data_IF_923556405048
#
_entry.id   IF_923556405048
#
_cell.length_a   1.000
_cell.length_b   1.000
_cell.length_c   1.000
_cell.angle_alpha   90.00
_cell.angle_beta   90.00
_cell.angle_gamma   90.00
#
_symmetry.space_group_name_H-M   'P 1'
#
loop_
_entity.id
_entity.type
_entity.pdbx_description
1 polymer ?
#
# COMPACT_ATOMS: atom_id res chain seq x y z
N UNK A 1 -0.34 -12.70 27.61
CA UNK A 1 -0.23 -11.79 26.60
C UNK A 1 1.16 -10.65 26.24
N UNK A 2 1.37 -10.89 25.26
CA UNK A 2 2.98 -10.18 24.99
C UNK A 2 3.07 -8.66 25.63
N UNK A 3 3.51 -8.16 26.41
CA UNK A 3 3.91 -7.01 27.13
C UNK A 3 3.79 -6.19 26.35
N UNK A 4 4.31 -6.04 24.95
CA UNK A 4 4.69 -4.88 24.21
C UNK A 4 3.17 -5.05 23.84
N UNK A 5 2.22 -5.66 23.31
CA UNK A 5 1.24 -5.22 22.55
C UNK A 5 -0.01 -5.03 23.74
N UNK A 6 0.17 -4.84 25.15
CA UNK A 6 -0.23 -4.17 26.32
C UNK A 6 -0.26 -2.81 25.88
N UNK A 7 1.24 -2.44 25.59
CA UNK A 7 1.83 -0.83 25.49
C UNK A 7 1.17 -0.54 24.28
N UNK A 8 1.63 -0.99 23.27
CA UNK A 8 1.17 -0.43 22.05
C UNK A 8 -0.63 -0.21 22.25
N UNK A 9 -1.11 -1.00 22.52
CA UNK A 9 -2.58 -0.77 23.11
C UNK A 9 -3.44 0.05 23.71
N UNK A 10 -2.15 0.59 25.41
CA UNK A 10 -2.51 1.69 26.25
C UNK A 10 -2.35 3.28 24.94
N UNK A 11 -1.34 2.76 24.26
CA UNK A 11 -0.56 4.44 23.63
C UNK A 11 -1.92 4.39 22.61
N UNK A 12 -2.75 3.57 21.79
CA UNK A 12 -3.52 3.83 20.78
C UNK A 12 -5.14 3.69 21.20
N UNK A 13 -5.57 3.48 22.67
CA UNK A 13 -6.78 3.13 22.88
C UNK A 13 -7.06 4.31 22.81
N UNK A 14 -8.44 5.12 22.29
CA UNK A 14 -9.26 5.97 22.25
C UNK A 14 -10.76 5.52 22.89
N UNK A 15 -11.13 6.02 23.89
CA UNK A 15 -12.71 5.75 24.11
C UNK A 15 -13.27 5.96 23.52
N UNK A 16 -14.39 5.60 22.77
CA UNK A 16 -15.50 5.81 21.97
C UNK A 16 -16.05 6.77 22.30
N UNK A 17 -16.50 8.32 22.08
CA UNK A 17 -17.93 9.23 22.24
C UNK A 17 -19.27 8.16 22.52
N UNK A 18 -20.01 9.08 22.74
CA UNK A 18 -21.21 9.00 21.95
C UNK A 18 -21.80 9.06 20.65
N UNK A 19 -20.97 10.00 20.35
CA UNK A 19 -21.38 10.96 19.34
C UNK A 19 -20.82 9.91 17.61
N UNK A 20 -19.78 9.11 18.74
CA UNK A 20 -18.74 7.97 17.98
C UNK A 20 -19.70 6.80 17.88
N UNK A 21 -20.46 6.40 18.91
CA UNK A 21 -21.57 5.20 18.96
C UNK A 21 -22.66 5.53 18.19
N UNK A 22 -23.08 6.17 17.61
CA UNK A 22 -23.76 7.15 16.79
C UNK A 22 -23.96 6.51 15.03
N UNK A 23 -22.47 6.81 15.34
CA UNK A 23 -22.01 7.02 13.59
C UNK A 23 -21.40 5.19 13.31
N UNK A 24 -21.33 4.88 14.75
CA UNK A 24 -21.17 3.42 14.58
C UNK A 24 -22.37 2.45 14.09
N UNK A 25 -23.39 2.54 14.64
CA UNK A 25 -24.75 2.15 14.65
C UNK A 25 -25.26 2.56 13.42
N UNK A 26 -24.85 4.18 13.06
CA UNK A 26 -25.53 4.24 11.08
C UNK A 26 -24.84 3.70 9.86
N UNK A 27 -23.63 4.04 10.18
CA UNK A 27 -22.15 3.33 9.32
C UNK A 27 -21.58 1.89 9.28
N UNK A 28 -22.58 1.23 10.29
CA UNK A 28 -21.95 -0.81 10.91
C UNK A 28 -20.35 -0.39 10.72
N UNK A 29 -19.95 0.36 11.64
CA UNK A 29 -18.47 0.62 11.54
C UNK A 29 -17.94 0.36 13.42
N UNK A 30 -16.76 0.09 13.37
CA UNK A 30 -16.78 0.04 14.83
C UNK A 30 -16.48 1.12 16.02
N UNK A 31 -16.69 0.99 17.06
CA UNK A 31 -16.80 2.65 17.25
C UNK A 31 -15.66 3.34 17.56
N UNK A 32 -14.77 2.33 17.77
CA UNK A 32 -13.38 2.97 17.89
C UNK A 32 -12.61 3.85 16.62
N UNK A 33 -12.84 2.80 15.46
CA UNK A 33 -12.88 3.61 14.23
C UNK A 33 -13.73 5.12 13.78
N UNK A 34 -15.13 4.87 14.50
CA UNK A 34 -15.40 6.32 14.03
C UNK A 34 -15.19 7.23 14.86
N UNK A 35 -14.92 7.30 16.29
CA UNK A 35 -13.84 8.09 17.14
C UNK A 35 -12.48 8.54 16.47
N UNK A 36 -11.86 7.31 15.83
CA UNK A 36 -10.35 8.30 15.07
C UNK A 36 -11.09 9.08 14.11
N UNK A 37 -11.90 8.60 13.28
CA UNK A 37 -12.32 9.30 12.34
C UNK A 37 -12.70 10.81 12.72
N UNK A 38 -13.46 10.56 13.24
CA UNK A 38 -13.88 12.16 13.85
C UNK A 38 -12.80 13.15 14.65
N UNK A 39 -11.75 12.07 15.26
CA UNK A 39 -10.71 13.11 15.77
C UNK A 39 -9.63 13.78 14.82
N UNK A 40 -9.38 12.82 14.07
CA UNK A 40 -8.27 12.90 12.68
C UNK A 40 -9.33 13.97 11.39
N UNK A 41 -10.17 13.92 11.32
CA UNK A 41 -10.93 14.74 10.26
C UNK A 41 -12.26 15.74 11.32
N UNK A 42 -12.43 15.72 11.77
CA UNK A 42 -13.63 16.24 12.33
C UNK A 42 -15.01 15.67 12.29
N UNK A 43 -16.07 16.23 12.88
CA UNK A 43 -17.08 14.95 12.21
C UNK A 43 -17.91 15.23 11.08
N UNK A 44 -17.52 16.48 10.58
CA UNK A 44 -17.96 16.84 9.53
C UNK A 44 -17.67 15.92 8.17
N UNK A 45 -16.11 15.94 8.71
CA UNK A 45 -15.14 15.25 7.37
C UNK A 45 -15.27 13.87 7.60
N UNK A 46 -15.27 12.87 8.66
CA UNK A 46 -15.57 11.57 9.35
C UNK A 46 -16.99 11.55 8.23
N UNK A 47 -17.44 12.45 8.74
CA UNK A 47 -19.23 11.66 7.61
C UNK A 47 -19.05 11.41 6.51
N UNK A 48 -18.32 12.46 5.63
CA UNK A 48 -17.69 12.67 4.61
C UNK A 48 -17.39 11.86 3.72
N UNK A 49 -16.03 10.90 4.68
CA UNK A 49 -15.26 9.63 4.58
C UNK A 49 -16.26 8.77 4.31
N UNK A 50 -16.98 8.69 5.63
CA UNK A 50 -18.08 7.24 6.01
C UNK A 50 -18.77 6.81 4.55
N UNK A 51 -19.56 8.13 3.94
CA UNK A 51 -20.36 8.48 2.96
C UNK A 51 -19.02 7.94 1.06
N UNK A 52 -17.63 8.75 1.32
CA UNK A 52 -17.33 7.84 0.40
C UNK A 52 -16.96 6.54 0.36
N UNK A 53 -16.90 5.39 1.27
CA UNK A 53 -16.80 4.45 1.65
C UNK A 53 -18.43 3.70 0.64
N UNK A 54 -19.43 4.55 0.64
CA UNK A 54 -20.18 3.86 -0.47
C UNK A 54 -20.32 3.85 -1.95
N UNK A 55 -19.35 4.44 -2.21
CA UNK A 55 -19.11 5.06 -3.41
C UNK A 55 -18.27 3.75 -4.59
N UNK A 56 -18.24 3.10 -5.38
CA UNK A 56 -17.89 2.54 -5.98
C UNK A 56 -16.16 2.87 -6.66
N UNK A 57 -15.00 2.39 -6.43
CA UNK A 57 -14.07 2.69 -7.06
C UNK A 57 -14.03 2.34 -8.44
N UNK A 58 -13.17 2.81 -8.96
CA UNK A 58 -13.39 2.04 -10.53
C UNK A 58 -11.78 1.84 -10.42
N UNK A 59 -11.70 -0.05 -11.07
CA UNK A 59 -10.88 -0.45 -11.44
C UNK A 59 -9.84 0.42 -11.91
N UNK A 60 -8.34 -0.25 -12.35
CA UNK A 60 -6.92 0.63 -12.93
C UNK A 60 -6.61 -0.91 -13.84
N UNK A 61 -6.34 -0.27 -15.18
CA UNK A 61 -5.36 -1.39 -15.90
C UNK A 61 -4.05 -0.68 -16.30
N UNK A 62 -3.53 -1.32 -15.85
CA UNK A 62 -1.70 -1.08 -15.58
C UNK A 62 -1.23 -1.71 -17.05
N UNK A 63 -0.97 -1.49 -18.64
CA UNK A 63 -0.05 -2.10 -19.44
C UNK A 63 1.26 -2.49 -18.94
N UNK A 64 1.36 -3.98 -19.56
CA UNK A 64 2.75 -4.66 -19.48
C UNK A 64 4.09 -3.92 -20.42
N UNK A 65 4.59 -2.73 -19.99
CA UNK A 65 5.74 -2.00 -21.26
C UNK A 65 6.04 -3.03 -21.48
N UNK A 66 6.48 -4.20 -20.96
CA UNK A 66 7.20 -5.53 -22.22
C UNK A 66 6.71 -6.10 -22.89
N UNK A 67 5.35 -5.83 -23.20
CA UNK A 67 4.41 -6.50 -24.18
C UNK A 67 4.17 -5.76 -24.96
N UNK A 68 3.35 -4.50 -24.33
CA UNK A 68 2.66 -3.86 -25.50
C UNK A 68 2.85 -2.41 -24.79
N UNK A 69 2.70 -1.67 -26.00
CA UNK A 69 2.84 0.10 -25.72
C UNK A 69 1.38 0.30 -25.30
N UNK A 70 1.05 1.51 -24.45
CA UNK A 70 0.35 1.25 -23.58
C UNK A 70 -1.00 1.90 -24.32
N UNK A 71 -0.61 2.58 -25.18
CA UNK A 71 -1.69 3.52 -26.60
C UNK A 71 -1.98 2.58 -27.48
N UNK A 72 -1.22 1.24 -27.23
CA UNK A 72 -2.00 0.02 -28.59
C UNK A 72 -2.69 -0.83 -27.62
N UNK A 73 -2.81 -0.40 -26.38
CA UNK A 73 -3.56 -1.37 -25.23
C UNK A 73 -4.64 -0.86 -25.10
N UNK A 74 -4.71 0.58 -25.10
CA UNK A 74 -6.04 1.22 -24.96
C UNK A 74 -6.81 0.99 -25.99
N UNK A 75 -6.55 1.42 -27.57
CA UNK A 75 -7.25 1.40 -28.81
C UNK A 75 -7.86 -0.29 -28.50
N UNK A 76 -7.14 -1.24 -28.42
CA UNK A 76 -7.64 -2.22 -28.46
C UNK A 76 -8.69 -3.04 -27.61
N UNK A 77 -8.87 -2.10 -26.30
CA UNK A 77 -9.76 -2.48 -25.40
C UNK A 77 -10.91 -1.24 -25.40
N UNK A 78 -10.52 -0.31 -26.40
CA UNK A 78 -11.63 0.65 -26.71
C UNK A 78 -12.63 -0.20 -28.05
N UNK A 79 -11.93 -0.54 -28.63
CA UNK A 79 -12.63 -1.33 -29.91
C UNK A 79 -13.20 -2.56 -29.10
N UNK A 80 -13.73 -2.86 -28.18
CA UNK A 80 -13.92 -3.93 -27.43
C UNK A 80 -15.45 -2.94 -26.39
N UNK A 81 -15.54 -1.59 -26.95
CA UNK A 81 -16.82 -0.97 -25.75
C UNK A 81 -16.10 -0.91 -24.11
N UNK A 82 -14.94 -1.02 -24.10
CA UNK A 82 -14.12 -0.64 -23.24
C UNK A 82 -13.86 1.51 -22.79
N UNK A 83 -14.25 1.84 -22.04
CA UNK A 83 -13.83 3.86 -21.95
C UNK A 83 -12.85 3.74 -21.10
N UNK A 84 -11.82 3.91 -21.13
CA UNK A 84 -10.33 3.86 -20.38
C UNK A 84 -9.48 5.15 -20.81
N UNK A 85 -9.29 5.87 -19.29
CA UNK A 85 -8.98 7.69 -18.85
C UNK A 85 -7.51 7.08 -18.40
N UNK A 86 -6.30 7.61 -19.17
CA UNK A 86 -5.39 7.77 -18.85
C UNK A 86 -5.05 8.29 -17.33
N UNK A 87 -4.21 7.54 -16.43
CA UNK A 87 -3.94 8.76 -15.04
C UNK A 87 -3.14 9.91 -15.48
N UNK A 88 -3.18 10.56 -15.16
CA UNK A 88 -1.97 11.82 -15.46
C UNK A 88 -1.01 11.62 -14.74
N UNK A 89 -0.64 10.65 -13.95
CA UNK A 89 0.76 10.87 -13.52
C UNK A 89 1.50 9.12 -13.78
N UNK A 90 1.10 8.49 -14.12
CA UNK A 90 1.26 7.19 -14.86
C UNK A 90 0.83 6.87 -16.85
N UNK A 91 1.71 7.07 -17.07
CA UNK A 91 1.77 6.77 -18.44
C UNK A 91 1.49 4.96 -19.25
N UNK A 92 1.52 4.51 -17.84
CA UNK A 92 1.35 2.72 -17.83
C UNK A 92 0.06 2.33 -17.71
N UNK A 93 -0.91 3.56 -17.17
CA UNK A 93 -1.80 3.30 -16.19
C UNK A 93 -3.27 3.75 -16.97
N UNK A 94 -4.35 3.10 -16.46
CA UNK A 94 -5.68 3.99 -17.32
C UNK A 94 -6.90 3.39 -16.10
N UNK A 95 -7.62 4.54 -15.72
CA UNK A 95 -8.70 3.97 -15.26
C UNK A 95 -10.23 3.36 -15.88
N UNK A 96 -10.84 2.60 -15.78
CA UNK A 96 -12.05 1.81 -16.45
C UNK A 96 -12.72 3.14 -15.92
N UNK A 97 -13.47 3.91 -16.78
CA UNK A 97 -14.47 4.43 -16.59
C UNK A 97 -16.18 4.13 -16.91
N UNK A 98 -15.86 3.10 -17.61
CA UNK A 98 -16.95 2.40 -18.66
C UNK A 98 -16.42 1.03 -19.10
N UNK A 99 -17.55 -0.25 -18.85
CA UNK A 99 -17.01 -1.28 -19.58
C UNK A 99 -17.95 -2.07 -20.36
N UNK A 100 -17.83 -2.86 -20.96
CA UNK A 100 -19.01 -3.14 -21.85
C UNK A 100 -19.45 -4.58 -20.49
N UNK A 101 -20.61 -5.26 -20.96
CA UNK A 101 -21.12 -6.57 -20.34
C UNK A 101 -20.19 -7.40 -20.03
N UNK A 102 -19.80 -7.92 -21.74
CA UNK A 102 -18.74 -8.99 -21.88
C UNK A 102 -17.51 -8.22 -22.88
N UNK A 103 -16.41 -8.75 -23.10
CA UNK A 103 -15.96 -9.49 -21.87
C UNK A 103 -15.84 -8.82 -20.28
N UNK A 104 -15.59 -9.11 -19.47
CA UNK A 104 -15.29 -8.29 -18.31
C UNK A 104 -13.55 -7.65 -18.20
N UNK A 105 -13.29 -7.23 -17.72
CA UNK A 105 -11.39 -7.20 -18.08
C UNK A 105 -10.59 -8.00 -17.61
N UNK A 106 -11.16 -9.24 -16.50
CA UNK A 106 -10.24 -10.48 -16.10
C UNK A 106 -10.54 -11.38 -17.30
N UNK A 107 -11.19 -11.40 -18.07
CA UNK A 107 -11.45 -12.14 -19.43
C UNK A 107 -11.23 -11.58 -20.94
N UNK A 108 -10.48 -10.44 -21.04
CA UNK A 108 -10.09 -10.13 -22.54
C UNK A 108 -8.74 -10.72 -22.84
N UNK A 109 -8.51 -11.37 -23.90
CA UNK A 109 -7.51 -12.04 -24.88
C UNK A 109 -6.17 -10.93 -24.29
N UNK A 110 -6.33 -9.66 -24.20
CA UNK A 110 -5.29 -8.62 -23.98
C UNK A 110 -4.49 -9.25 -22.06
N UNK A 111 -5.87 -9.28 -21.45
CA UNK A 111 -5.70 -9.85 -19.86
C UNK A 111 -4.72 -11.51 -19.76
N UNK A 112 -5.46 -12.49 -20.81
CA UNK A 112 -4.94 -13.76 -20.66
C UNK A 112 -3.58 -14.05 -21.57
N UNK A 113 -3.42 -12.70 -22.15
CA UNK A 113 -1.91 -12.51 -22.91
C UNK A 113 -1.18 -12.18 -22.03
N UNK A 114 -0.92 -11.53 -20.76
CA UNK A 114 -0.51 -11.23 -19.92
C UNK A 114 0.19 -8.99 -20.52
N UNK A 115 -1.12 -9.11 -21.49
CA UNK A 115 -0.47 -7.76 -21.41
C UNK A 115 -0.67 -6.64 -20.68
N UNK A 116 -1.34 -6.59 -19.42
CA UNK A 116 -1.64 -6.27 -18.55
C UNK A 116 -2.08 -6.26 -17.44
N UNK A 117 -1.53 -5.60 -15.88
CA UNK A 117 -2.52 -6.62 -14.39
C UNK A 117 -3.32 -5.61 -14.89
N UNK A 118 -4.67 -6.22 -13.50
CA UNK A 118 -5.48 -5.48 -13.12
C UNK A 118 -6.00 -4.91 -11.70
N UNK A 119 -5.85 -3.71 -11.27
CA UNK A 119 -5.40 -3.30 -9.79
C UNK A 119 -7.07 -2.68 -9.85
N UNK A 120 -7.31 -3.03 -8.25
CA UNK A 120 -8.78 -2.47 -7.80
C UNK A 120 -9.13 -1.07 -7.75
N UNK A 121 -7.52 -0.81 -7.34
CA UNK A 121 -7.35 1.05 -7.26
C UNK A 121 -6.30 1.37 -8.09
N UNK A 122 -5.73 2.84 -8.02
CA UNK A 122 -4.63 3.23 -8.70
C UNK A 122 -3.79 3.58 -7.24
N UNK A 123 -4.37 3.94 -6.03
CA UNK A 123 -3.52 4.07 -5.44
C UNK A 123 -2.11 2.87 -5.15
N UNK A 124 -2.03 1.46 -5.15
CA UNK A 124 -0.93 0.44 -5.39
C UNK A 124 -0.06 0.67 -6.20
N UNK A 125 -0.41 1.79 -7.49
CA UNK A 125 0.72 2.33 -7.90
C UNK A 125 1.84 3.04 -7.39
N UNK A 126 1.39 3.64 -6.50
CA UNK A 126 2.14 4.93 -6.18
C UNK A 126 3.41 4.44 -5.38
N UNK A 127 3.06 3.48 -4.29
CA UNK A 127 4.70 2.96 -3.86
C UNK A 127 6.22 2.67 -4.46
N UNK A 128 5.21 2.13 -5.60
CA UNK A 128 6.20 1.85 -7.11
C UNK A 128 7.25 2.74 -7.92
N UNK A 129 5.99 3.44 -8.58
CA UNK A 129 6.82 4.63 -8.59
C UNK A 129 7.81 5.49 -7.85
N UNK A 130 7.08 5.73 -6.54
CA UNK A 130 8.22 6.28 -5.90
C UNK A 130 9.28 6.03 -5.76
N UNK A 131 9.41 4.39 -5.18
CA UNK A 131 10.25 3.67 -4.95
C UNK A 131 11.91 3.54 -5.93
N UNK A 132 11.19 3.34 -7.06
CA UNK A 132 11.80 2.95 -8.61
C UNK A 132 12.22 4.32 -9.12
N UNK A 133 12.49 5.62 -8.95
CA UNK A 133 12.31 6.77 -9.56
C UNK A 133 14.41 6.94 -9.48
N UNK A 134 14.54 6.62 -10.64
CA UNK A 134 15.51 6.80 -11.27
C UNK A 134 16.85 5.70 -10.40
N UNK A 135 15.59 4.33 -10.59
CA UNK A 135 16.37 3.26 -9.84
C UNK A 135 16.32 1.88 -10.50
N UNK A 136 17.31 0.88 -11.25
CA UNK A 136 16.99 0.02 -11.84
C UNK A 136 18.20 -1.06 -11.32
N UNK A 137 18.13 -1.09 -10.17
CA UNK A 137 18.96 -1.87 -9.64
C UNK A 137 17.97 -3.71 -9.04
N UNK A 138 18.68 -4.13 -8.02
CA UNK A 138 18.10 -5.45 -7.24
C UNK A 138 16.81 -4.73 -6.28
N UNK A 139 15.97 -5.05 -6.03
CA UNK A 139 14.90 -4.92 -5.16
C UNK A 139 13.57 -5.61 -4.60
N UNK A 140 13.58 -5.82 -3.11
CA UNK A 140 12.98 -6.57 -2.82
C UNK A 140 11.51 -5.86 -2.29
N UNK A 141 10.85 -6.96 -2.64
CA UNK A 141 9.36 -6.86 -1.91
C UNK A 141 9.34 -7.75 -1.38
N UNK A 142 8.87 -7.22 0.28
CA UNK A 142 8.30 -8.24 1.33
C UNK A 142 7.58 -8.81 1.52
N UNK A 143 6.34 -8.79 1.36
CA UNK A 143 4.76 -8.84 0.89
C UNK A 143 4.38 -8.97 -0.11
N UNK A 144 5.13 -9.46 -1.27
CA UNK A 144 4.80 -9.41 -2.54
C UNK A 144 3.25 -9.81 -2.88
N UNK A 145 2.73 -10.63 -2.69
CA UNK A 145 1.64 -11.86 -3.09
C UNK A 145 0.02 -10.39 -3.08
N UNK A 146 -0.94 -10.23 -3.70
CA UNK A 146 -0.81 -11.42 -4.83
C UNK A 146 -0.15 -10.74 -6.12
N UNK A 147 1.17 -9.74 -5.92
CA UNK A 147 2.71 -9.83 -6.97
C UNK A 147 1.83 -8.40 -8.19
N UNK A 148 0.64 -7.55 -7.49
CA UNK A 148 0.42 -6.42 -8.55
C UNK A 148 1.24 -5.48 -8.79
N UNK A 149 2.12 -5.05 -7.32
CA UNK A 149 3.66 -4.07 -7.38
C UNK A 149 4.69 -5.16 -7.69
N UNK A 150 5.03 -6.06 -7.32
CA UNK A 150 5.86 -7.20 -7.68
C UNK A 150 5.70 -6.81 -9.06
N UNK A 151 5.07 -7.35 -10.06
CA UNK A 151 5.28 -6.93 -11.12
C UNK A 151 5.50 -6.15 -11.60
N UNK A 152 4.94 -4.48 -11.27
CA UNK A 152 5.14 -3.20 -11.82
C UNK A 152 6.92 -3.34 -11.17
N UNK A 153 7.13 -3.57 -10.35
CA UNK A 153 8.90 -3.39 -10.09
C UNK A 153 9.26 -3.81 -11.10
N UNK A 154 9.22 -5.48 -11.37
CA UNK A 154 9.52 -6.15 -12.14
C UNK A 154 9.58 -5.59 -13.84
N UNK A 155 9.00 -4.90 -14.29
CA UNK A 155 9.01 -3.85 -15.63
C UNK A 155 9.93 -2.65 -15.13
N UNK A 156 9.72 -2.29 -14.20
CA UNK A 156 10.78 -1.04 -13.89
C UNK A 156 11.61 -1.38 -13.82
N UNK A 157 12.59 -1.67 -13.05
CA UNK A 157 14.21 -2.55 -13.19
C UNK A 157 14.77 -3.43 -14.43
N UNK A 158 13.54 -4.08 -15.19
CA UNK A 158 14.14 -4.93 -16.51
C UNK A 158 15.15 -4.46 -16.97
N UNK A 159 15.92 -5.35 -17.21
CA UNK A 159 17.42 -5.98 -17.79
C UNK A 159 18.27 -5.10 -17.09
N UNK A 160 18.57 -4.46 -15.70
CA UNK A 160 19.22 -4.22 -14.70
C UNK A 160 18.91 -4.70 -13.79
N UNK A 161 17.74 -5.12 -13.07
CA UNK A 161 17.55 -5.81 -11.71
C UNK A 161 17.01 -7.09 -11.80
N UNK A 162 16.86 -7.63 -10.62
CA UNK A 162 16.14 -8.51 -9.82
C UNK A 162 15.02 -8.25 -8.58
N UNK A 163 13.72 -8.38 -9.41
CA UNK A 163 13.23 -8.62 -7.68
C UNK A 163 12.98 -9.71 -6.77
N UNK A 164 13.47 -9.99 -5.69
CA UNK A 164 13.27 -10.71 -5.14
C UNK A 164 11.68 -10.86 -4.45
N UNK A 165 10.72 -11.26 -4.84
CA UNK A 165 9.19 -11.36 -4.19
C UNK A 165 9.48 -12.25 -3.14
N UNK A 166 8.75 -11.65 -1.29
CA UNK A 166 8.88 -12.58 -0.84
C UNK A 166 7.19 -12.40 -0.02
N UNK A 167 6.73 -13.45 0.53
CA UNK A 167 5.65 -13.62 1.26
C UNK A 167 5.42 -15.02 1.68
N UNK A 168 4.85 -14.45 3.20
CA UNK A 168 4.54 -15.76 4.24
C UNK A 168 3.73 -16.43 3.83
N UNK A 169 2.92 -16.34 2.95
CA UNK A 169 1.07 -16.75 3.07
C UNK A 169 1.43 -17.80 1.64
N UNK A 170 1.92 -19.35 1.63
CA UNK A 170 1.98 -19.94 0.67
C UNK A 170 1.03 -20.13 -0.51
N UNK A 171 -0.08 -20.09 0.13
CA UNK A 171 -1.59 -20.13 -0.50
C UNK A 171 -1.11 -18.77 -1.66
N UNK A 172 -1.25 -17.48 -1.27
CA UNK A 172 -1.03 -16.16 -1.86
C UNK A 172 0.30 -16.11 -2.72
N UNK A 173 0.96 -17.05 -2.63
CA UNK A 173 1.90 -17.45 -3.62
C UNK A 173 1.90 -18.01 -5.47
N UNK A 174 1.14 -18.40 -4.91
CA UNK A 174 0.59 -19.46 -6.19
C UNK A 174 -0.36 -17.97 -6.79
N UNK A 175 -0.94 -17.09 -6.20
CA UNK A 175 -1.12 -15.99 -7.57
C UNK A 175 -0.38 -15.38 -8.11
N UNK A 176 0.58 -15.08 -7.30
CA UNK A 176 1.99 -14.09 -7.43
C UNK A 176 2.61 -14.78 -8.60
N UNK A 177 3.07 -16.00 -8.67
CA UNK A 177 3.44 -17.12 -9.76
C UNK A 177 2.48 -17.31 -10.70
N UNK A 178 1.31 -17.48 -10.39
CA UNK A 178 0.59 -17.00 -11.78
C UNK A 178 0.40 -15.86 -12.32
N UNK A 179 0.44 -14.53 -12.16
CA UNK A 179 0.71 -13.67 -12.70
C UNK A 179 2.03 -13.60 -13.05
N UNK A 180 2.96 -13.88 -12.75
CA UNK A 180 4.74 -13.68 -13.13
C UNK A 180 4.34 -14.29 -14.45
N UNK A 181 3.40 -15.46 -14.73
CA UNK A 181 3.71 -16.87 -15.80
C UNK A 181 3.36 -16.44 -16.41
N UNK A 182 1.81 -15.93 -16.34
CA UNK A 182 0.94 -15.22 -17.84
C UNK A 182 1.62 -13.69 -17.87
N UNK A 183 2.12 -12.97 -17.46
CA UNK A 183 2.78 -11.65 -17.89
C UNK A 183 4.06 -11.85 -18.41
N UNK A 184 4.52 -13.00 -18.69
CA UNK A 184 5.70 -13.39 -18.83
C UNK A 184 6.91 -12.63 -18.22
N UNK A 185 7.32 -12.55 -17.18
CA UNK A 185 8.12 -11.24 -16.57
C UNK A 185 9.19 -12.72 -15.72
N UNK A 186 9.92 -12.13 -16.32
CA UNK A 186 11.57 -13.15 -16.39
C UNK A 186 12.64 -12.83 -15.09
N UNK A 187 13.02 -11.30 -14.79
CA UNK A 187 13.40 -10.97 -14.10
C UNK A 187 12.94 -10.98 -12.31
N UNK A 188 12.27 -12.12 -11.82
CA UNK A 188 11.55 -12.07 -10.58
C UNK A 188 12.02 -13.57 -10.04
N UNK A 189 12.86 -13.30 -8.75
CA UNK A 189 13.25 -14.79 -7.83
C UNK A 189 12.04 -14.86 -7.09
N UNK A 190 10.57 -15.70 -6.54
CA UNK A 190 10.21 -15.92 -5.78
C UNK A 190 10.67 -16.80 -4.37
N UNK A 191 10.49 -15.76 -3.08
CA UNK A 191 11.07 -16.96 -1.87
C UNK A 191 9.64 -16.92 -1.10
N UNK A 192 9.48 -18.05 -0.23
CA UNK A 192 8.89 -18.09 0.78
C UNK A 192 9.39 -18.04 2.20
N UNK A 193 9.56 -16.75 2.87
CA UNK A 193 10.05 -16.48 4.06
C UNK A 193 9.09 -15.50 4.78
N UNK A 194 9.65 -15.73 6.71
CA UNK A 194 8.98 -14.46 7.31
C UNK A 194 10.33 -13.62 7.28
N UNK A 195 9.19 -12.51 6.91
CA UNK A 195 10.02 -10.95 6.72
C UNK A 195 11.20 -10.51 7.40
N UNK A 196 10.49 -10.93 8.87
CA UNK A 196 11.16 -10.69 10.10
C UNK A 196 12.32 -11.30 10.23
N UNK A 197 12.54 -12.62 9.72
CA UNK A 197 14.01 -13.21 9.96
C UNK A 197 14.65 -13.02 8.39
N UNK A 198 14.40 -12.30 7.70
CA UNK A 198 14.94 -12.46 6.05
C UNK A 198 16.49 -11.88 6.41
N UNK A 199 17.12 -10.63 7.19
CA UNK A 199 18.07 -9.99 7.36
C UNK A 199 19.12 -11.23 7.60
N UNK A 200 18.68 -12.05 8.73
CA UNK A 200 19.50 -13.36 9.14
C UNK A 200 19.44 -14.12 8.72
N UNK A 201 19.30 -14.82 7.63
CA UNK A 201 19.17 -15.60 6.49
C UNK A 201 19.60 -15.09 5.49
N UNK A 202 19.56 -14.34 4.64
CA UNK A 202 19.95 -13.13 3.43
C UNK A 202 20.99 -12.45 3.16
N UNK A 203 22.35 -13.52 3.49
CA UNK A 203 23.65 -12.46 3.61
C UNK A 203 23.52 -11.17 2.62
N UNK A 204 22.85 -10.67 2.25
CA UNK A 204 22.88 -9.82 0.94
C UNK A 204 22.14 -8.32 1.36
N UNK A 205 22.75 -7.15 1.11
CA UNK A 205 22.03 -5.69 1.32
C UNK A 205 21.23 -5.59 0.12
N UNK A 206 20.37 -4.51 -0.29
CA UNK A 206 19.81 -4.39 -0.84
C UNK A 206 19.36 -2.48 -0.83
N UNK A 207 19.63 -2.12 -2.25
CA UNK A 207 19.02 -0.77 -2.72
C UNK A 207 17.92 -0.52 -2.54
N UNK A 208 17.44 -1.10 -2.76
CA UNK A 208 15.80 -0.54 -2.43
C UNK A 208 14.62 -1.85 -2.24
N UNK A 209 13.43 -1.32 -1.32
CA UNK A 209 12.87 -2.46 -0.37
C UNK A 209 11.22 -1.72 -0.60
N UNK A 210 10.16 -2.54 -0.80
CA UNK A 210 9.39 -2.50 -0.81
C UNK A 210 8.58 -3.17 0.23
N UNK A 211 7.90 -2.73 1.35
CA UNK A 211 7.38 -3.00 2.18
C UNK A 211 5.87 -2.79 2.57
N UNK A 212 4.85 -3.41 1.69
CA UNK A 212 3.60 -3.05 1.49
C UNK A 212 3.12 -4.28 2.38
N UNK A 213 2.53 -3.43 3.62
CA UNK A 213 2.70 -3.99 4.96
C UNK A 213 1.02 -4.54 5.31
N UNK A 214 1.21 -6.03 5.54
CA UNK A 214 -0.08 -6.59 6.02
C UNK A 214 -1.10 -5.72 7.25
N UNK A 215 -1.54 -4.94 6.79
CA UNK A 215 -2.63 -4.15 7.39
C UNK A 215 -4.06 -4.21 7.58
N UNK A 216 -4.74 -3.37 8.37
CA UNK A 216 -6.26 -4.07 8.54
C UNK A 216 -6.91 -3.52 7.32
N UNK A 217 -6.24 -2.68 6.51
CA UNK A 217 -6.96 -2.13 5.17
C UNK A 217 -8.15 -1.41 5.21
N UNK A 218 -8.71 -0.78 6.09
CA UNK A 218 -9.49 0.17 6.39
C UNK A 218 -9.80 1.15 5.34
N UNK A 219 -8.64 1.54 4.10
CA UNK A 219 -8.94 2.89 3.43
C UNK A 219 -9.41 1.96 2.58
N UNK A 220 -9.96 0.34 2.55
CA UNK A 220 -10.54 -0.65 1.27
C UNK A 220 -11.43 -0.94 1.62
N UNK A 221 -12.59 -0.26 2.86
CA UNK A 221 -13.64 -0.77 2.91
C UNK A 221 -15.06 -0.77 1.55
N UNK A 222 -14.63 0.50 0.70
CA UNK A 222 -15.73 0.25 -0.09
C UNK A 222 -15.88 -0.76 -1.28
N UNK A 223 -14.57 -1.50 -1.51
CA UNK A 223 -14.50 -3.04 -1.75
C UNK A 223 -14.84 -4.25 -0.91
N UNK A 224 -13.96 -4.23 0.35
CA UNK A 224 -14.65 -4.98 1.40
C UNK A 224 -15.25 -4.91 2.44
N UNK A 225 -16.62 -4.18 2.53
CA UNK A 225 -17.05 -3.77 3.27
C UNK A 225 -16.91 -4.39 4.81
N UNK A 226 -16.50 -5.81 4.62
CA UNK A 226 -16.75 -6.33 6.21
C UNK A 226 -15.48 -6.09 6.91
N UNK A 227 -14.57 -4.99 6.52
CA UNK A 227 -13.37 -4.09 7.22
C UNK A 227 -13.89 -3.30 8.24
N UNK A 228 -15.17 -2.83 7.68
CA UNK A 228 -15.65 -1.78 9.27
C UNK A 228 -16.43 -2.08 10.01
N UNK A 229 -16.11 -3.92 10.37
CA UNK A 229 -16.15 -4.65 11.47
C UNK A 229 -14.93 -6.10 11.81
N UNK A 230 -14.33 -6.27 11.00
CA UNK A 230 -13.44 -7.61 11.06
C UNK A 230 -12.44 -7.26 12.37
N UNK A 231 -11.62 -6.10 12.47
CA UNK A 231 -10.49 -5.67 13.17
C UNK A 231 -10.67 -5.30 14.40
N UNK A 232 -10.93 -6.05 15.47
CA UNK A 232 -10.94 -5.67 16.87
C UNK A 232 -9.41 -4.43 17.13
N UNK A 233 -9.46 -3.41 18.41
CA UNK A 233 -8.71 -2.91 18.72
C UNK A 233 -7.11 -3.51 19.26
N UNK A 234 -7.88 -5.08 19.60
CA UNK A 234 -6.56 -5.58 19.76
C UNK A 234 -5.91 -6.23 19.00
N UNK A 235 -6.69 -6.99 17.83
CA UNK A 235 -5.93 -6.83 16.72
C UNK A 235 -5.23 -5.73 15.75
N UNK A 236 -5.68 -5.08 15.76
CA UNK A 236 -4.92 -3.77 15.36
C UNK A 236 -3.56 -3.53 15.88
N UNK A 237 -3.38 -3.47 17.54
CA UNK A 237 -2.27 -3.91 18.31
C UNK A 237 -1.69 -5.07 17.64
N UNK A 238 -1.99 -6.01 17.33
CA UNK A 238 -0.84 -7.48 17.32
C UNK A 238 -0.81 -6.79 15.65
N UNK A 239 -1.28 -5.94 15.11
CA UNK A 239 -1.21 -6.02 13.38
C UNK A 239 -0.04 -4.75 13.67
N UNK A 240 0.24 -3.43 14.21
CA UNK A 240 0.87 -2.63 14.52
C UNK A 240 1.96 -2.97 14.84
N UNK A 241 2.14 -3.90 16.22
CA UNK A 241 3.60 -4.63 16.63
C UNK A 241 3.75 -5.49 15.49
N UNK A 242 3.55 -5.94 14.82
CA UNK A 242 3.85 -6.91 13.55
C UNK A 242 4.70 -5.52 12.13
N UNK A 243 3.94 -4.88 12.28
CA UNK A 243 4.42 -3.98 10.99
C UNK A 243 5.82 -2.99 11.34
N UNK A 244 5.78 -2.73 12.32
CA UNK A 244 7.21 -2.30 13.51
C UNK A 244 7.95 -3.08 13.06
N UNK A 245 8.28 -4.61 13.76
CA UNK A 245 8.78 -5.82 13.53
C UNK A 245 9.59 -5.90 12.19
N UNK A 246 8.63 -6.01 11.04
CA UNK A 246 8.61 -5.86 9.79
C UNK A 246 9.82 -4.98 9.23
N UNK A 247 9.28 -3.57 9.56
CA UNK A 247 9.78 -2.47 8.73
C UNK A 247 11.67 -2.22 9.72
N UNK A 248 11.44 -2.52 10.78
CA UNK A 248 12.70 -2.63 11.89
C UNK A 248 13.75 -3.80 10.83
N UNK A 249 13.51 -4.94 10.71
CA UNK A 249 14.01 -5.86 10.43
C UNK A 249 14.76 -5.71 8.99
N UNK A 250 13.43 -4.95 8.17
CA UNK A 250 14.07 -4.84 6.74
C UNK A 250 15.06 -3.62 6.57
N UNK A 251 14.98 -2.59 7.55
CA UNK A 251 16.29 -1.41 7.53
C UNK A 251 16.72 -2.29 7.70
N UNK A 252 17.64 -3.48 8.34
CA UNK A 252 19.00 -4.57 8.48
C UNK A 252 19.35 -4.73 7.03
N UNK A 253 18.39 -4.42 6.09
CA UNK A 253 19.02 -5.54 5.18
C UNK A 253 18.98 -4.15 3.90
N UNK A 254 18.82 -3.25 4.52
CA UNK A 254 19.21 -1.84 3.18
C UNK A 254 20.73 -1.62 3.71
N UNK A 255 21.31 -1.21 1.66
CA UNK A 255 22.30 -0.94 2.05
C UNK A 255 22.50 0.50 2.29
N UNK A 256 23.30 1.12 2.60
CA UNK A 256 23.93 2.38 3.09
C UNK A 256 23.33 3.07 1.78
N UNK A 257 22.35 4.54 2.58
CA UNK A 257 21.72 4.89 1.18
C UNK A 257 20.52 4.34 1.05
N UNK A 258 20.19 3.14 1.26
CA UNK A 258 19.39 2.70 0.64
C UNK A 258 17.76 2.59 1.09
N UNK A 259 16.82 2.59 0.47
CA UNK A 259 15.62 3.07 0.58
C UNK A 259 14.42 2.06 0.90
N UNK A 260 13.75 1.85 1.76
CA UNK A 260 12.74 1.09 1.74
C UNK A 260 11.14 2.04 1.98
N UNK A 261 10.31 2.11 0.87
CA UNK A 261 8.90 2.32 0.78
C UNK A 261 8.43 1.58 1.74
N UNK A 262 8.07 1.88 3.03
CA UNK A 262 6.74 1.85 3.88
C UNK A 262 5.43 2.22 3.63
N UNK A 263 4.54 1.24 3.19
CA UNK A 263 2.87 1.32 2.78
C UNK A 263 1.96 0.70 3.36
N UNK A 264 1.10 1.09 3.62
CA UNK A 264 -0.50 0.16 3.75
C UNK A 264 -1.78 0.91 3.31
N UNK A 265 -2.30 -0.04 3.10
CA UNK A 265 -3.80 0.33 2.56
C UNK A 265 -4.82 0.63 3.76
N UNK A 266 -4.15 1.09 4.67
CA UNK A 266 -5.00 1.99 5.83
C UNK A 266 -4.90 3.02 6.02
N UNK A 267 -6.13 4.07 6.78
CA UNK A 267 -6.19 4.68 6.94
C UNK A 267 -5.89 5.15 8.75
N UNK A 268 -5.77 4.23 9.36
CA UNK A 268 -5.36 4.83 10.43
C UNK A 268 -4.13 5.07 11.38
N UNK A 269 -3.76 5.94 11.69
CA UNK A 269 -2.47 6.74 12.31
C UNK A 269 -1.76 5.86 12.96
N UNK A 270 -2.57 5.01 13.09
CA UNK A 270 -1.77 3.37 14.74
C UNK A 270 -1.16 2.77 13.59
N UNK A 271 -1.42 2.40 12.55
CA UNK A 271 -0.87 1.45 11.31
C UNK A 271 0.47 2.46 10.33
N UNK A 272 0.21 3.83 10.72
CA UNK A 272 1.23 4.70 9.62
C UNK A 272 2.04 5.42 10.05
N UNK A 273 1.76 6.63 10.70
CA UNK A 273 2.20 7.96 11.95
C UNK A 273 2.71 6.81 12.84
N UNK A 274 2.29 5.72 13.51
CA UNK A 274 2.46 5.43 15.06
C UNK A 274 3.96 4.26 14.34
N UNK A 275 3.41 3.59 13.54
CA UNK A 275 4.64 2.86 13.14
C UNK A 275 6.03 3.02 12.98
N UNK A 276 5.93 4.40 11.70
CA UNK A 276 7.14 5.29 11.18
C UNK A 276 7.87 5.58 12.69
N UNK A 277 7.25 6.46 13.54
CA UNK A 277 7.50 7.28 14.31
C UNK A 277 8.37 6.73 15.18
N UNK A 278 8.04 4.91 15.83
CA UNK A 278 8.58 4.13 16.94
C UNK A 278 9.65 3.43 16.06
N UNK A 279 9.74 3.39 14.80
CA UNK A 279 10.93 3.04 14.39
C UNK A 279 11.96 4.48 14.31
N UNK A 280 11.42 5.59 13.86
CA UNK A 280 12.50 6.72 14.28
C UNK A 280 12.87 6.58 15.62
N UNK A 281 11.81 6.43 16.72
CA UNK A 281 12.34 6.51 18.12
C UNK A 281 13.73 5.52 18.21
N UNK A 282 13.42 4.51 17.76
CA UNK A 282 14.46 3.22 18.46
C UNK A 282 15.81 3.36 17.08
N UNK A 283 15.88 4.22 16.43
CA UNK A 283 16.78 3.67 15.11
C UNK A 283 17.24 5.03 14.82
N UNK A 284 18.58 5.50 14.77
CA UNK A 284 19.34 6.98 14.46
C UNK A 284 20.11 6.51 13.23
N UNK A 285 19.85 5.56 12.40
CA UNK A 285 20.31 5.76 11.35
C UNK A 285 19.37 5.61 10.70
N UNK A 286 18.53 6.35 10.51
CA UNK A 286 17.15 5.97 9.37
C UNK A 286 16.55 7.75 9.82
N UNK A 287 16.40 7.72 8.40
CA UNK A 287 15.43 8.94 8.21
C UNK A 287 14.10 9.25 7.42
N UNK A 288 13.47 10.25 7.19
CA UNK A 288 12.07 10.20 6.03
C UNK A 288 12.38 10.89 5.38
N UNK A 289 12.51 10.40 4.08
CA UNK A 289 13.24 11.36 2.80
C UNK A 289 11.91 11.55 2.13
N UNK A 290 11.51 12.85 1.45
CA UNK A 290 10.47 13.29 0.82
C UNK A 290 10.43 12.24 -0.81
N UNK A 291 8.71 12.06 -1.26
CA UNK A 291 8.84 11.68 -2.58
C UNK A 291 9.66 12.32 -3.93
N UNK A 292 10.47 11.54 -4.51
CA UNK A 292 11.49 12.18 -5.76
C UNK A 292 10.21 12.35 -6.44
N UNK A 293 9.42 12.98 -6.50
CA UNK A 293 8.36 13.37 -7.46
C UNK A 293 6.99 13.81 -7.24
N UNK A 294 6.54 14.42 -7.21
CA UNK A 294 5.01 15.11 -7.04
C UNK A 294 4.46 14.84 -8.33
N UNK A 295 3.39 13.35 -7.80
CA UNK A 295 3.00 12.94 -8.89
C UNK A 295 1.21 13.34 -8.93
N UNK A 296 0.87 14.02 -7.75
CA UNK A 296 -0.48 14.69 -7.56
C UNK A 296 -0.30 15.72 -6.05
N UNK A 297 -1.24 15.91 -5.75
CA UNK A 297 -1.30 16.70 -4.26
C UNK A 297 -1.84 15.48 -3.81
N UNK A 298 -0.87 15.60 -2.52
CA UNK A 298 -1.77 14.80 -1.45
C UNK A 298 -1.99 15.13 0.03
N UNK A 299 -2.70 14.79 0.73
CA UNK A 299 -3.49 15.24 1.67
C UNK A 299 -2.16 15.53 3.05
N UNK A 300 -1.91 16.22 4.00
CA UNK A 300 -1.33 16.21 4.86
C UNK A 300 -1.05 14.79 5.70
N UNK A 301 0.28 15.25 6.58
CA UNK A 301 0.20 14.05 7.17
C UNK A 301 -0.92 14.62 8.85
N UNK A 302 -0.55 13.70 9.85
CA UNK A 302 -1.53 13.64 11.04
C UNK A 302 -0.14 14.12 12.06
N UNK A 303 -0.59 15.64 12.60
CA UNK A 303 0.63 15.20 14.09
C UNK A 303 0.61 14.99 15.09
N UNK A 304 -0.72 14.57 15.34
CA UNK A 304 -1.52 14.22 16.69
C UNK A 304 -2.91 13.31 15.96
N UNK A 305 -2.73 12.43 17.36
CA UNK A 305 -4.17 11.31 17.58
C UNK A 305 -3.92 11.09 18.91
N UNK A 306 -5.21 11.31 19.66
CA UNK A 306 -5.12 10.45 20.86
C UNK A 306 -4.16 11.25 21.78
N UNK A 307 -3.62 10.72 22.73
CA UNK A 307 -2.16 10.98 23.47
C UNK A 307 -1.22 11.09 22.61
N UNK A 308 -0.98 10.49 21.31
CA UNK A 308 0.32 10.68 20.46
C UNK A 308 0.29 11.63 19.69
N UNK A 309 1.89 12.07 19.77
CA UNK A 309 2.33 12.93 19.13
C UNK A 309 3.59 12.71 18.15
N UNK A 310 3.26 12.82 16.82
CA UNK A 310 3.84 12.13 15.88
C UNK A 310 5.40 12.76 15.51
N UNK A 311 6.24 12.70 14.84
CA UNK A 311 7.08 12.96 14.36
C UNK A 311 7.05 14.46 13.28
N UNK A 312 7.39 15.21 12.86
CA UNK A 312 7.48 16.61 12.33
C UNK A 312 8.16 15.88 10.56
N UNK A 313 8.87 15.11 11.26
CA UNK A 313 9.76 14.72 9.22
C UNK A 313 8.48 13.53 8.67
N UNK A 314 7.62 13.37 9.63
CA UNK A 314 6.24 12.22 8.83
C UNK A 314 5.24 13.28 7.67
N UNK A 315 5.91 14.79 7.60
CA UNK A 315 5.39 15.52 6.79
C UNK A 315 5.62 15.08 5.37
N UNK A 316 6.87 15.01 5.01
CA UNK A 316 7.18 14.41 3.82
C UNK A 316 6.52 12.78 3.40
N UNK A 317 5.48 12.12 4.43
CA UNK A 317 5.01 10.89 4.02
C UNK A 317 4.11 11.06 2.96
N UNK A 318 3.15 10.36 2.18
CA UNK A 318 2.23 10.60 1.34
C UNK A 318 1.09 9.70 2.05
N UNK A 319 0.01 10.53 2.04
CA UNK A 319 -1.40 10.14 2.62
C UNK A 319 -2.61 10.45 1.49
N UNK A 320 -3.35 9.79 1.53
CA UNK A 320 -4.48 9.59 0.17
C UNK A 320 -5.91 9.20 1.33
N UNK A 321 -6.63 10.16 1.05
CA UNK A 321 -8.30 9.38 1.87
C UNK A 321 -8.77 9.68 0.27
N UNK A 322 -10.24 8.57 1.03
CA UNK A 322 -10.76 8.20 -0.50
C UNK A 322 -12.12 8.99 -0.65
N UNK A 323 -12.42 10.46 -0.04
CA UNK A 323 -13.00 10.98 -0.05
C UNK A 323 -12.58 12.51 -0.57
N UNK A 324 -11.34 12.60 -0.46
CA UNK A 324 -10.07 13.95 -1.41
C UNK A 324 -9.64 13.38 -2.81
N UNK A 325 -9.14 12.37 -2.84
CA UNK A 325 -8.62 11.86 -3.88
C UNK A 325 -9.48 10.67 -4.61
N UNK A 326 -10.35 9.93 -4.68
CA UNK A 326 -10.93 9.33 -5.01
C UNK A 326 -10.53 8.08 -5.01
N UNK A 327 -9.92 7.33 -4.42
CA UNK A 327 -8.75 6.40 -4.13
C UNK A 327 -9.18 5.79 -3.23
N UNK A 328 -8.40 4.16 -3.18
CA UNK A 328 -7.81 3.93 -1.66
C UNK A 328 -7.81 5.04 -0.60
N UNK A 329 -7.90 4.64 0.65
CA UNK A 329 -7.20 5.59 1.87
C UNK A 329 -5.71 4.61 1.70
N UNK A 330 -4.69 5.16 1.46
CA UNK A 330 -3.51 4.54 1.74
C UNK A 330 -2.72 5.42 1.60
N UNK A 331 -1.39 5.06 2.57
CA UNK A 331 -0.21 5.91 2.81
C UNK A 331 1.35 5.35 2.36
N UNK A 332 1.57 5.88 1.91
CA UNK A 332 3.42 5.18 1.79
C UNK A 332 4.00 6.36 2.35
N UNK A 333 5.76 5.82 2.75
CA UNK A 333 7.20 6.66 3.79
C UNK A 333 7.92 6.22 2.69
N UNK A 334 8.65 7.09 2.53
CA UNK A 334 9.90 6.72 2.52
C UNK A 334 10.99 6.81 3.11
N UNK A 335 11.65 5.64 3.57
CA UNK A 335 12.50 6.09 4.78
C UNK A 335 14.13 5.32 3.69
N UNK A 336 15.32 6.35 4.29
CA UNK A 336 16.42 6.13 3.85
C UNK A 336 17.12 5.77 4.95
N UNK A 337 17.95 4.75 4.89
CA UNK A 337 19.57 4.54 6.21
C UNK A 337 20.75 5.03 6.02
N UNK A 338 21.09 5.76 6.71
CA UNK A 338 22.18 6.58 6.88
C UNK A 338 23.32 6.15 6.48
N UNK A 339 24.40 6.41 6.20
CA UNK A 339 25.72 6.22 6.21
C UNK A 339 25.83 6.25 7.89
N UNK A 340 26.51 5.00 8.43
CA UNK A 340 27.40 5.73 9.91
C UNK A 340 28.47 6.10 9.83
#
# INVERSE_FOLDING_TARGET
MEEDVLEILKEIFVKPSEKAHELSSKYRILPYMAERYMRILGEAGAVEMLRSFEKPVKPVIRANTLRISPDRLKSSLEEKGFKLERLSWCDSAFKIIEAPEQPSPGATLEYLKGYYYLHRDSSSLLPVLLLTHEYSGDILDACAAPGGKTTFLAEKVYGKGIVYANDLVLRRLRSLIGHITRMRIENVVVTWSDARKISKVFNRKIGRILLDAPCSGEGRISVDPGRRTRTSIYELALMVKREIELLDSLIDMLDDEGIIAYSTCSIAPEENEYVVSKILDKRKDVEVVPPPLKLFEYSPWIKRYGGMVFHEELDKCVRLWPHVHGTFGFTTCLLRRTRR
#
